data_IF_689781127702
#
_entry.id   IF_689781127702
#
_cell.length_a   1.000
_cell.length_b   1.000
_cell.length_c   1.000
_cell.angle_alpha   90.00
_cell.angle_beta   90.00
_cell.angle_gamma   90.00
#
_symmetry.space_group_name_H-M   'P 1'
#
loop_
_entity.id
_entity.type
_entity.pdbx_description
1 polymer ?
#
# COMPACT_ATOMS: atom_id res chain seq x y z
N UNK A 1 -2.26 -51.77 -6.50
CA UNK A 1 -2.41 -51.19 -4.96
C UNK A 1 -1.94 -49.41 -5.10
N UNK A 2 -2.79 -48.48 -5.97
CA UNK A 2 -2.02 -47.17 -5.76
C UNK A 2 -2.56 -46.19 -4.64
N UNK A 3 -1.12 -45.94 -4.15
CA UNK A 3 -1.69 -44.93 -2.67
C UNK A 3 -1.88 -43.74 -3.48
N UNK A 4 -2.84 -43.05 -2.96
CA UNK A 4 -3.44 -41.60 -3.30
C UNK A 4 -2.60 -40.54 -2.30
N UNK A 5 -1.67 -39.52 -2.40
CA UNK A 5 -1.53 -38.90 -1.71
C UNK A 5 -2.25 -37.79 -1.57
N UNK A 6 -3.29 -37.83 -0.49
CA UNK A 6 -3.91 -36.45 -0.27
C UNK A 6 -2.71 -35.47 0.08
N UNK A 7 -2.66 -34.23 -0.57
CA UNK A 7 -2.21 -33.43 -0.07
C UNK A 7 -2.98 -32.13 0.44
N UNK A 8 -2.72 -31.74 1.58
CA UNK A 8 -3.20 -30.85 2.31
C UNK A 8 -3.59 -29.64 1.63
N UNK A 9 -4.23 -29.08 0.89
CA UNK A 9 -4.79 -28.30 0.65
C UNK A 9 -6.10 -27.44 1.46
N UNK A 10 -5.41 -27.23 2.85
CA UNK A 10 -6.20 -26.49 3.66
C UNK A 10 -5.66 -25.59 4.69
N UNK A 11 -4.05 -25.16 4.97
CA UNK A 11 -3.23 -24.49 5.83
C UNK A 11 -3.03 -22.95 5.53
N UNK A 12 -3.14 -22.75 3.73
CA UNK A 12 -3.03 -21.49 3.51
C UNK A 12 -4.54 -20.24 3.49
N UNK A 13 -5.79 -21.48 3.64
CA UNK A 13 -7.18 -20.65 3.34
C UNK A 13 -7.60 -20.11 4.73
N UNK A 14 -6.59 -20.83 5.55
CA UNK A 14 -7.04 -20.24 7.27
C UNK A 14 -6.42 -19.12 7.55
N UNK A 15 -5.00 -18.74 7.19
CA UNK A 15 -4.36 -17.99 7.41
C UNK A 15 -4.47 -16.32 6.96
N UNK A 16 -5.21 -16.77 5.16
CA UNK A 16 -5.89 -15.59 5.03
C UNK A 16 -6.86 -15.15 5.38
N UNK A 17 -7.90 -16.05 6.42
CA UNK A 17 -9.01 -15.68 6.77
C UNK A 17 -8.82 -14.81 8.22
N UNK A 18 -7.96 -15.23 8.99
CA UNK A 18 -7.52 -14.60 9.90
C UNK A 18 -6.84 -13.64 10.26
N UNK A 19 -6.01 -13.29 9.15
CA UNK A 19 -5.10 -11.67 8.85
C UNK A 19 -6.69 -10.50 8.28
N UNK A 20 -7.63 -10.92 7.36
CA UNK A 20 -9.01 -9.97 6.82
C UNK A 20 -9.81 -9.75 8.36
N UNK A 21 -9.99 -11.13 9.03
CA UNK A 21 -10.60 -10.71 10.47
C UNK A 21 -9.80 -9.61 11.62
N UNK A 22 -8.56 -9.80 11.37
CA UNK A 22 -7.78 -9.10 12.28
C UNK A 22 -7.88 -7.86 11.76
N UNK A 23 -7.53 -7.52 10.61
CA UNK A 23 -7.43 -6.22 10.15
C UNK A 23 -8.96 -5.21 10.33
N UNK A 24 -9.81 -5.72 10.30
CA UNK A 24 -11.64 -5.63 10.15
C UNK A 24 -11.58 -5.04 11.88
N UNK A 25 -10.88 -5.67 13.09
CA UNK A 25 -11.08 -5.54 13.85
C UNK A 25 -10.07 -4.75 14.38
N UNK A 26 -9.28 -4.65 14.31
CA UNK A 26 -8.26 -3.55 14.18
C UNK A 26 -8.57 -2.03 13.52
N UNK A 27 -9.65 -2.21 12.43
CA UNK A 27 -9.71 -0.64 11.99
C UNK A 27 -10.89 0.05 12.65
N UNK A 28 -12.01 -1.79 13.18
CA UNK A 28 -12.80 -1.35 14.42
C UNK A 28 -12.62 -0.01 15.22
N UNK A 29 -11.58 -0.80 16.16
CA UNK A 29 -10.56 -0.20 17.15
C UNK A 29 -10.12 1.37 16.92
N UNK A 30 -9.90 1.36 15.52
CA UNK A 30 -9.32 2.83 15.17
C UNK A 30 -10.16 3.32 15.28
N UNK A 31 -11.99 3.21 15.10
CA UNK A 31 -12.75 3.77 14.72
C UNK A 31 -13.10 4.29 15.91
N UNK A 32 -13.41 3.34 16.51
CA UNK A 32 -13.63 3.84 18.36
C UNK A 32 -12.65 4.22 19.16
N UNK A 33 -11.79 4.15 18.77
CA UNK A 33 -10.43 5.35 19.85
C UNK A 33 -10.74 6.54 19.24
N UNK A 34 -10.82 6.56 17.84
CA UNK A 34 -11.21 8.40 17.57
C UNK A 34 -12.58 8.94 18.11
N UNK A 35 -13.92 7.71 18.12
CA UNK A 35 -14.74 8.61 18.82
C UNK A 35 -14.92 8.69 20.24
N UNK A 36 -14.09 7.58 21.14
CA UNK A 36 -14.07 7.91 22.12
C UNK A 36 -13.37 8.43 22.78
N UNK A 37 -11.68 8.85 22.10
CA UNK A 37 -11.19 9.71 22.91
C UNK A 37 -10.84 11.18 22.16
N UNK A 38 -11.47 11.03 20.88
CA UNK A 38 -10.85 12.25 20.00
C UNK A 38 -8.99 11.70 19.09
N UNK A 39 -8.73 10.94 19.48
CA UNK A 39 -7.22 10.69 19.29
C UNK A 39 -7.11 10.03 17.76
N UNK A 40 -6.34 10.22 16.89
CA UNK A 40 -5.68 10.07 16.04
C UNK A 40 -4.99 8.40 15.89
N UNK A 41 -5.21 7.62 14.99
CA UNK A 41 -4.06 6.51 14.82
C UNK A 41 -3.42 6.13 14.00
N UNK A 42 -2.15 5.97 13.58
CA UNK A 42 -1.55 5.52 12.37
C UNK A 42 -0.81 3.84 12.94
N UNK A 43 -0.81 3.15 11.66
CA UNK A 43 -0.11 1.80 11.64
C UNK A 43 0.59 1.72 10.69
N UNK A 44 2.07 0.86 10.60
CA UNK A 44 2.53 0.77 9.89
C UNK A 44 3.42 -0.71 9.81
N UNK A 45 3.15 -0.98 8.76
CA UNK A 45 3.35 -2.75 8.12
C UNK A 45 4.15 -2.83 7.64
N UNK A 46 4.88 -4.00 7.43
CA UNK A 46 6.06 -4.36 6.83
C UNK A 46 5.78 -4.65 5.09
N UNK A 47 6.02 -3.75 4.24
CA UNK A 47 5.83 -4.13 2.55
C UNK A 47 6.43 -5.28 2.53
N UNK A 48 6.85 -5.78 2.80
CA UNK A 48 7.17 -7.67 2.33
C UNK A 48 6.66 -8.59 2.91
N UNK A 49 5.45 -8.22 3.68
CA UNK A 49 4.85 -9.24 4.47
C UNK A 49 3.72 -9.19 5.06
N UNK A 50 3.34 -7.77 5.28
CA UNK A 50 1.96 -7.37 5.63
C UNK A 50 1.51 -7.82 7.17
N UNK A 51 3.32 -7.38 7.74
CA UNK A 51 3.00 -7.97 8.89
C UNK A 51 3.15 -6.32 9.99
N UNK A 52 2.46 -6.45 11.25
CA UNK A 52 3.20 -5.20 11.66
C UNK A 52 4.51 -4.83 11.80
N UNK A 53 4.94 -3.89 12.17
CA UNK A 53 6.28 -3.13 12.56
C UNK A 53 6.22 -2.54 14.24
N UNK A 54 6.48 -3.06 14.85
CA UNK A 54 6.75 -2.80 16.19
C UNK A 54 8.16 -2.14 16.47
N UNK A 55 7.98 -1.13 17.99
CA UNK A 55 9.47 -0.66 17.69
C UNK A 55 9.79 0.41 17.23
N UNK A 56 8.94 0.92 15.91
CA UNK A 56 9.42 1.75 15.16
C UNK A 56 9.31 3.00 15.80
N UNK A 57 10.21 4.06 15.76
CA UNK A 57 10.10 5.69 15.96
C UNK A 57 9.07 6.17 15.03
N UNK A 58 8.25 7.05 15.52
CA UNK A 58 7.23 7.75 14.48
C UNK A 58 7.23 9.25 15.08
N UNK A 59 8.05 10.33 14.60
CA UNK A 59 8.02 11.34 14.73
C UNK A 59 7.08 12.20 13.98
N UNK A 60 5.89 12.53 14.30
CA UNK A 60 4.48 13.47 13.83
C UNK A 60 4.85 14.94 14.39
N UNK A 61 4.84 15.58 13.16
CA UNK A 61 4.85 17.23 13.39
C UNK A 61 3.84 17.63 13.59
N UNK A 62 4.37 18.63 15.27
CA UNK A 62 3.15 18.97 15.84
C UNK A 62 2.92 18.42 16.94
N UNK A 63 3.11 17.10 17.54
CA UNK A 63 2.12 16.26 18.35
C UNK A 63 3.03 15.69 18.97
N UNK A 64 4.81 14.89 18.58
CA UNK A 64 5.50 14.65 18.89
C UNK A 64 6.16 13.26 18.40
N UNK A 65 6.89 12.03 19.72
CA UNK A 65 7.28 11.59 18.95
C UNK A 65 7.13 10.46 19.74
N UNK A 66 6.61 8.82 19.15
CA UNK A 66 5.66 7.91 19.61
C UNK A 66 6.61 6.80 19.06
N UNK A 67 6.35 5.69 19.86
CA UNK A 67 6.67 4.33 19.07
C UNK A 67 5.38 3.45 18.88
N UNK A 68 6.36 2.92 17.58
CA UNK A 68 5.05 1.65 17.34
C UNK A 68 4.85 0.46 18.53
N UNK A 69 4.00 -0.02 18.46
CA UNK A 69 2.94 -1.15 19.66
C UNK A 69 3.20 -2.75 18.53
N UNK A 70 2.63 -3.11 19.62
CA UNK A 70 3.08 -4.82 18.76
C UNK A 70 1.73 -5.12 17.42
N UNK A 71 0.77 -4.15 17.35
CA UNK A 71 0.15 -4.09 16.31
C UNK A 71 0.64 -3.00 14.95
N UNK A 72 1.92 -2.38 15.64
CA UNK A 72 2.26 -1.56 14.77
C UNK A 72 1.90 -0.07 14.76
N UNK A 73 1.49 0.17 16.02
CA UNK A 73 0.16 1.21 16.11
C UNK A 73 0.71 2.35 16.89
N UNK A 74 0.48 3.87 17.08
CA UNK A 74 1.03 4.75 17.26
C UNK A 74 -0.46 5.75 17.55
N UNK A 75 -1.14 6.07 19.01
CA UNK A 75 -1.94 6.93 18.76
C UNK A 75 -1.67 8.36 19.26
N UNK A 76 -2.06 8.97 18.74
CA UNK A 76 -1.50 10.68 18.96
C UNK A 76 -3.13 12.12 19.29
N UNK A 77 -2.76 12.88 19.55
CA UNK A 77 -3.79 14.11 19.64
C UNK A 77 -3.91 14.36 17.87
N UNK A 78 -5.08 14.76 17.58
CA UNK A 78 -5.24 15.51 16.43
C UNK A 78 -4.56 16.84 16.30
N UNK A 79 -4.44 17.30 15.20
CA UNK A 79 -3.33 18.38 15.16
C UNK A 79 -4.77 19.18 15.56
N UNK A 80 -4.41 21.08 15.61
CA UNK A 80 -5.61 22.23 16.12
C UNK A 80 -5.80 22.54 14.83
N UNK A 81 -4.93 22.61 13.54
CA UNK A 81 -5.63 22.89 12.09
C UNK A 81 -5.79 21.43 11.10
N UNK A 82 -6.44 21.32 10.27
CA UNK A 82 -6.99 20.73 9.04
C UNK A 82 -5.50 21.14 8.12
N UNK A 83 -4.86 20.08 7.31
CA UNK A 83 -3.90 19.58 6.79
C UNK A 83 -2.87 19.03 6.27
N UNK A 84 -1.94 18.75 5.47
CA UNK A 84 -1.17 18.11 5.95
C UNK A 84 0.11 17.95 6.64
N UNK A 85 -0.26 17.11 7.21
CA UNK A 85 1.21 16.41 8.54
C UNK A 85 1.92 15.46 8.01
N UNK A 86 3.27 16.20 8.12
CA UNK A 86 4.83 15.63 7.96
C UNK A 86 4.51 14.26 9.49
N UNK A 87 4.97 12.55 8.89
CA UNK A 87 4.90 11.63 10.23
C UNK A 87 6.24 11.05 9.62
N UNK A 88 7.37 10.88 9.58
CA UNK A 88 8.61 10.24 9.67
C UNK A 88 8.94 9.44 10.55
N UNK A 89 8.38 8.35 9.67
CA UNK A 89 9.37 6.84 10.43
C UNK A 89 10.33 6.06 10.47
N UNK A 90 10.63 5.73 11.14
CA UNK A 90 12.42 4.97 11.38
C UNK A 90 12.17 4.03 12.17
N UNK A 91 12.72 2.48 11.34
CA UNK A 91 13.12 1.32 12.44
C UNK A 91 14.23 1.19 11.71
N UNK A 92 15.39 -0.25 13.23
CA UNK A 92 15.99 -1.04 12.25
C UNK A 92 15.60 -1.84 11.03
N UNK A 93 16.33 -1.64 10.19
CA UNK A 93 16.29 -3.00 8.91
C UNK A 93 15.31 -2.24 7.41
N UNK A 94 14.79 -0.99 7.81
CA UNK A 94 14.01 -0.36 7.04
C UNK A 94 14.07 0.91 6.44
N UNK A 95 13.76 1.27 5.53
CA UNK A 95 14.02 2.96 4.53
C UNK A 95 13.46 3.90 5.46
N UNK A 96 14.11 4.60 6.13
CA UNK A 96 13.63 5.99 6.74
C UNK A 96 12.33 6.37 5.43
N UNK A 97 11.22 6.32 6.28
CA UNK A 97 10.14 7.23 5.15
C UNK A 97 9.23 8.61 6.11
N UNK A 98 8.97 9.57 5.08
CA UNK A 98 8.48 10.63 5.35
C UNK A 98 6.88 10.62 4.51
N UNK A 99 5.51 10.36 5.39
CA UNK A 99 4.82 10.27 5.03
C UNK A 99 3.73 11.60 5.13
N UNK A 100 3.08 12.32 3.71
CA UNK A 100 2.31 13.62 3.95
C UNK A 100 0.95 12.28 4.38
N UNK A 101 0.50 13.14 5.67
CA UNK A 101 -0.83 12.30 6.12
C UNK A 101 -1.89 13.97 6.06
N UNK A 102 -2.76 13.61 4.99
CA UNK A 102 -3.63 14.31 5.18
C UNK A 102 -5.01 14.27 6.42
N UNK A 103 -5.27 15.58 7.62
CA UNK A 103 -5.92 15.18 8.26
C UNK A 103 -6.82 16.35 7.38
N UNK A 104 -8.31 15.88 7.44
CA UNK A 104 -9.64 16.99 7.19
C UNK A 104 -10.61 16.46 8.16
N UNK A 105 -11.65 17.28 8.73
CA UNK A 105 -12.75 17.75 9.73
C UNK A 105 -12.35 16.38 10.76
N UNK A 106 -10.84 16.47 11.45
CA UNK A 106 -10.45 15.70 12.60
C UNK A 106 -10.28 14.40 12.32
N UNK A 107 -10.20 13.61 11.20
CA UNK A 107 -9.87 12.39 10.90
C UNK A 107 -9.06 12.26 9.81
N UNK A 108 -8.27 11.32 9.60
CA UNK A 108 -7.35 10.88 8.60
C UNK A 108 -7.63 10.87 7.18
N UNK A 109 -7.28 11.20 6.06
CA UNK A 109 -6.90 10.51 4.71
C UNK A 109 -6.64 9.37 4.97
N UNK A 110 -5.91 8.45 4.82
CA UNK A 110 -5.75 7.40 5.03
C UNK A 110 -4.80 7.25 6.30
N UNK A 111 -4.09 6.10 6.96
CA UNK A 111 -3.84 5.74 8.61
C UNK A 111 -3.00 4.01 8.58
N UNK A 112 -2.70 3.70 7.10
CA UNK A 112 -2.34 2.58 7.12
C UNK A 112 -1.02 3.00 6.02
N UNK A 113 0.06 2.33 6.69
CA UNK A 113 1.25 2.62 6.03
C UNK A 113 1.59 1.16 5.46
N UNK A 114 2.29 0.91 4.55
CA UNK A 114 3.37 -0.33 4.02
C UNK A 114 4.65 0.48 4.13
N UNK A 115 5.90 0.22 4.93
CA UNK A 115 7.17 0.73 4.90
C UNK A 115 8.51 -0.46 4.40
N UNK A 116 9.04 -0.34 3.30
CA UNK A 116 9.83 -0.85 2.94
C UNK A 116 11.54 -0.99 3.63
N UNK A 117 11.15 -2.42 4.03
CA UNK A 117 12.52 -2.94 4.44
C UNK A 117 13.81 -2.59 3.60
N UNK A 118 15.35 -2.48 4.40
CA UNK A 118 15.96 -1.87 3.02
C UNK A 118 16.47 -2.49 1.92
N UNK A 119 16.26 -1.46 1.18
CA UNK A 119 15.61 -1.58 -0.29
C UNK A 119 17.43 -1.04 -0.95
N UNK A 120 18.02 -2.30 -2.18
CA UNK A 120 18.91 -1.83 -2.67
C UNK A 120 18.63 -0.59 -4.17
N UNK A 121 19.95 -0.09 -4.00
CA UNK A 121 19.45 1.70 -4.94
C UNK A 121 19.11 1.46 -5.86
N UNK A 122 19.18 -0.15 -6.72
CA UNK A 122 18.75 0.00 -8.12
C UNK A 122 17.43 -0.67 -7.94
N UNK A 123 16.98 -1.23 -7.05
CA UNK A 123 15.48 -1.46 -6.95
C UNK A 123 14.72 -1.03 -6.51
N UNK A 124 13.16 -1.16 -7.37
CA UNK A 124 11.86 -0.33 -7.23
C UNK A 124 11.40 -1.07 -6.38
N UNK A 125 10.64 -0.20 -5.24
CA UNK A 125 9.66 -0.77 -4.60
C UNK A 125 8.43 -0.37 -4.67
N UNK A 126 6.95 -0.34 -4.69
CA UNK A 126 5.85 0.17 -5.02
C UNK A 126 5.19 -0.27 -4.50
N UNK A 127 4.32 -0.19 -3.60
CA UNK A 127 3.48 -0.39 -2.18
C UNK A 127 1.83 0.54 -2.80
N UNK A 128 0.68 -0.36 -3.18
CA UNK A 128 -0.52 0.40 -3.21
C UNK A 128 -1.23 -0.17 -1.74
N UNK A 129 -1.40 1.06 -0.69
CA UNK A 129 -2.67 0.52 0.95
C UNK A 129 -4.07 1.22 0.35
N UNK A 130 -4.69 0.49 0.65
CA UNK A 130 -6.17 1.01 0.44
C UNK A 130 -6.81 0.61 1.75
N UNK A 131 -8.20 1.28 1.55
CA UNK A 131 -9.04 1.01 2.76
C UNK A 131 -9.72 -0.14 2.92
N UNK A 132 -11.02 -0.90 3.65
CA UNK A 132 -11.62 -1.86 3.35
C UNK A 132 -12.27 -2.29 1.76
N UNK A 133 -12.51 -1.08 1.65
CA UNK A 133 -13.69 -1.23 0.28
C UNK A 133 -12.81 -0.56 -1.42
N UNK A 134 -12.81 -0.29 -2.01
CA UNK A 134 -13.54 -1.71 -2.68
C UNK A 134 -12.28 -2.82 -1.97
N UNK A 135 -13.34 -4.03 -1.70
CA UNK A 135 -12.53 -5.58 -1.39
C UNK A 135 -10.65 -5.96 -1.85
N UNK A 136 -10.36 -5.32 -3.72
CA UNK A 136 -9.94 -5.82 -4.24
C UNK A 136 -8.82 -4.84 -5.16
N UNK A 137 -8.07 -4.39 -4.48
CA UNK A 137 -7.31 -3.85 -5.70
C UNK A 137 -6.02 -4.05 -6.25
N UNK A 138 -5.66 -4.35 -7.58
CA UNK A 138 -4.43 -4.74 -8.47
C UNK A 138 -3.51 -4.10 -8.81
N UNK A 139 -2.60 -4.18 -8.21
CA UNK A 139 -1.31 -3.93 -9.03
C UNK A 139 -0.49 -4.12 -10.07
N UNK A 140 -0.90 -3.20 -11.32
CA UNK A 140 -0.16 -3.32 -12.19
C UNK A 140 0.90 -2.60 -12.25
N UNK A 141 2.13 -3.45 -12.82
CA UNK A 141 3.40 -2.66 -13.42
C UNK A 141 3.91 -3.43 -14.19
N UNK A 142 4.25 -2.30 -15.50
CA UNK A 142 3.88 -2.82 -16.80
C UNK A 142 5.38 -2.35 -17.60
N UNK A 143 6.22 -2.52 -18.37
CA UNK A 143 7.24 -2.40 -19.02
C UNK A 143 6.63 -2.99 -20.57
N UNK A 144 6.74 -1.40 -21.24
CA UNK A 144 6.26 -1.59 -22.48
C UNK A 144 6.86 -2.58 -23.66
N UNK A 145 6.38 -3.34 -23.85
CA UNK A 145 6.44 -4.32 -25.59
C UNK A 145 7.45 -5.66 -24.29
N UNK A 146 7.39 -5.63 -23.22
CA UNK A 146 8.44 -6.92 -22.59
C UNK A 146 7.33 -7.31 -21.44
N UNK A 147 7.06 -6.82 -20.55
CA UNK A 147 6.22 -7.75 -19.66
C UNK A 147 5.05 -6.75 -18.69
N UNK A 148 4.19 -7.47 -18.10
CA UNK A 148 2.95 -6.87 -17.61
C UNK A 148 2.75 -7.57 -16.09
N UNK A 149 3.58 -7.33 -14.79
CA UNK A 149 3.40 -7.95 -13.69
C UNK A 149 2.39 -7.66 -13.09
N UNK A 150 1.27 -8.70 -12.55
CA UNK A 150 0.06 -7.94 -12.06
C UNK A 150 -0.26 -9.83 -11.41
N UNK A 151 -1.93 -9.65 -10.69
CA UNK A 151 -1.99 -10.98 -10.52
C UNK A 151 -2.19 -11.85 -11.28
N UNK A 152 -2.68 -11.38 -12.78
CA UNK A 152 -3.85 -12.05 -13.38
C UNK A 152 -2.20 -11.79 -15.02
N UNK A 153 -1.07 -11.29 -14.78
CA UNK A 153 -0.19 -11.65 -15.80
C UNK A 153 1.06 -11.67 -15.12
N UNK A 154 1.72 -12.69 -14.79
CA UNK A 154 3.00 -12.65 -14.85
C UNK A 154 3.41 -12.28 -13.57
N UNK A 155 3.31 -12.99 -12.25
CA UNK A 155 3.50 -12.48 -10.86
C UNK A 155 5.22 -12.65 -10.63
N UNK A 156 5.84 -13.64 -11.17
CA UNK A 156 7.55 -13.08 -11.07
C UNK A 156 7.82 -13.28 -12.66
N UNK A 157 9.26 -12.57 -13.02
CA UNK A 157 9.26 -11.88 -14.29
C UNK A 157 10.21 -14.12 -14.14
N UNK A 158 10.35 -13.59 -15.63
CA UNK A 158 11.34 -15.05 -16.29
C UNK A 158 12.71 -15.29 -15.58
N UNK A 159 13.48 -14.08 -15.48
CA UNK A 159 14.82 -13.83 -15.14
C UNK A 159 14.70 -13.89 -13.45
N UNK A 160 13.73 -13.77 -13.09
CA UNK A 160 13.81 -13.20 -11.46
C UNK A 160 13.75 -12.23 -10.64
N UNK A 161 13.77 -11.27 -11.81
CA UNK A 161 13.97 -9.86 -11.71
C UNK A 161 12.96 -8.80 -10.99
N UNK A 162 11.56 -9.31 -10.85
CA UNK A 162 10.46 -8.79 -10.68
C UNK A 162 9.82 -9.37 -10.30
N UNK A 163 8.56 -9.06 -9.32
CA UNK A 163 7.95 -9.53 -8.41
C UNK A 163 6.39 -9.16 -8.05
N UNK A 164 5.40 -9.40 -7.96
CA UNK A 164 4.38 -9.16 -6.95
C UNK A 164 4.69 -10.12 -5.52
N UNK A 165 4.77 -9.20 -4.41
CA UNK A 165 5.35 -9.53 -3.34
C UNK A 165 4.08 -10.10 -2.53
N UNK A 166 3.35 -9.24 -2.40
CA UNK A 166 2.10 -9.07 -1.43
C UNK A 166 0.70 -9.04 -2.75
N UNK A 167 -0.19 -10.05 -2.33
CA UNK A 167 -1.62 -9.67 -3.30
C UNK A 167 -3.04 -9.94 -1.81
N UNK A 168 -3.20 -8.78 -1.73
CA UNK A 168 -4.78 -8.33 -0.76
C UNK A 168 -6.06 -8.56 -1.27
N UNK A 169 -6.06 -9.89 -1.66
CA UNK A 169 -8.23 -9.88 -2.42
C UNK A 169 -8.98 -9.32 -1.79
N UNK A 170 -9.02 -8.77 -0.41
CA UNK A 170 -9.53 -8.78 0.66
C UNK A 170 -10.12 -7.16 1.34
N UNK A 171 -9.55 -6.41 1.12
CA UNK A 171 -9.36 -5.17 1.53
C UNK A 171 -8.37 -5.08 2.34
N UNK A 172 -8.15 -3.66 3.10
CA UNK A 172 -7.14 -3.28 3.78
C UNK A 172 -5.90 -3.50 2.73
N UNK A 173 -5.35 -3.84 1.75
CA UNK A 173 -4.09 -4.15 1.07
C UNK A 173 -3.52 -4.60 2.10
N UNK A 174 -1.89 -5.00 1.84
CA UNK A 174 -1.45 -3.14 0.68
C UNK A 174 -1.16 -4.92 -0.53
N UNK A 175 -1.17 -4.28 -1.57
CA UNK A 175 -0.24 -4.92 -2.83
C UNK A 175 1.26 -4.38 -2.86
N UNK A 176 1.74 -5.05 -3.10
CA UNK A 176 3.70 -4.43 -3.39
C UNK A 176 4.18 -5.18 -4.45
N UNK A 177 5.07 -4.34 -5.10
CA UNK A 177 5.54 -5.10 -6.21
C UNK A 177 7.26 -4.77 -5.96
N UNK A 178 7.57 -5.77 -6.04
CA UNK A 178 9.63 -5.07 -6.41
C UNK A 178 10.27 -5.79 -7.54
N UNK A 179 10.83 -4.87 -7.97
CA UNK A 179 11.69 -5.03 -9.46
C UNK A 179 13.25 -4.72 -9.05
N UNK A 180 14.24 -5.30 -9.69
CA UNK A 180 15.76 -5.52 -9.09
C UNK A 180 15.84 -3.87 -10.01
N UNK A 181 15.59 -3.40 -11.55
CA UNK A 181 16.27 -2.73 -11.86
C UNK A 181 15.63 -2.07 -12.56
N UNK A 182 15.13 -0.59 -12.93
CA UNK A 182 14.58 0.07 -13.80
C UNK A 182 15.13 0.45 -14.65
N UNK A 183 15.38 0.04 -16.06
CA UNK A 183 16.11 0.33 -17.09
C UNK A 183 15.91 1.37 -17.48
N UNK A 184 17.29 2.38 -17.52
CA UNK A 184 16.91 4.01 -18.24
C UNK A 184 16.06 4.05 -19.07
N UNK A 185 16.47 3.14 -20.37
CA UNK A 185 15.87 3.39 -21.76
C UNK A 185 14.37 2.56 -21.74
N UNK A 186 14.17 2.29 -20.74
CA UNK A 186 12.62 0.88 -20.64
C UNK A 186 11.66 2.24 -20.48
N UNK A 187 10.45 2.17 -20.56
CA UNK A 187 9.16 2.60 -20.22
C UNK A 187 8.15 2.13 -19.62
N UNK A 188 8.03 2.31 -18.47
CA UNK A 188 7.32 1.99 -17.41
C UNK A 188 6.11 2.47 -16.84
N UNK A 189 4.82 2.05 -16.33
CA UNK A 189 3.88 2.17 -16.41
C UNK A 189 3.37 1.28 -15.27
N UNK A 190 2.61 1.99 -13.82
CA UNK A 190 2.29 1.72 -12.63
C UNK A 190 0.84 2.23 -12.79
N UNK A 191 -0.24 1.01 -12.65
CA UNK A 191 -1.84 1.21 -12.55
C UNK A 191 -2.46 0.02 -11.51
N UNK A 192 -3.42 1.35 -10.35
CA UNK A 192 -4.23 0.65 -10.16
C UNK A 192 -6.06 0.03 -10.43
N UNK A 193 -6.26 -1.13 -10.48
CA UNK A 193 -6.95 -1.47 -11.24
C UNK A 193 -8.14 -1.93 -10.20
N UNK A 194 -9.12 -1.52 -10.03
CA UNK A 194 -10.16 -1.69 -8.91
C UNK A 194 -11.18 -2.78 -9.75
N UNK A 195 -10.40 -4.38 -9.08
CA UNK A 195 -10.86 -5.19 -9.49
C UNK A 195 -12.14 -6.05 -9.19
N UNK A 196 -12.61 -5.53 -8.27
CA UNK A 196 -14.20 -5.45 -6.78
C UNK A 196 -14.96 -4.99 -7.97
N UNK A 197 -14.64 -4.00 -8.63
CA UNK A 197 -15.69 -3.16 -9.92
C UNK A 197 -15.67 -2.92 -10.72
N UNK A 198 -14.73 -3.65 -11.49
CA UNK A 198 -14.13 -3.92 -12.88
C UNK A 198 -15.29 -3.58 -13.76
N UNK A 199 -16.29 -3.83 -13.80
CA UNK A 199 -17.32 -3.74 -14.63
C UNK A 199 -18.10 -2.63 -14.55
N UNK A 200 -17.96 -2.31 -13.63
CA UNK A 200 -18.97 -0.21 -13.12
C UNK A 200 -18.47 0.55 -13.81
N UNK A 201 -18.10 0.93 -15.19
CA UNK A 201 -17.03 2.10 -15.76
C UNK A 201 -17.55 3.48 -14.50
N UNK A 202 -18.70 3.70 -14.34
CA UNK A 202 -19.40 4.77 -13.49
C UNK A 202 -18.98 4.74 -12.39
N UNK A 203 -18.35 3.50 -11.75
CA UNK A 203 -17.85 3.23 -10.17
C UNK A 203 -17.41 4.42 -9.62
N UNK A 204 -17.32 5.04 -8.32
CA UNK A 204 -16.70 6.29 -7.61
C UNK A 204 -15.90 5.21 -6.01
N UNK A 205 -15.69 3.92 -6.23
CA UNK A 205 -15.72 3.18 -5.81
C UNK A 205 -13.93 3.61 -5.43
N UNK A 206 -13.10 3.62 -6.15
CA UNK A 206 -12.10 3.54 -6.45
C UNK A 206 -11.27 4.85 -6.10
N UNK A 207 -11.93 5.91 -6.13
CA UNK A 207 -12.04 7.18 -5.77
C UNK A 207 -12.17 7.35 -4.17
N UNK A 208 -12.99 6.40 -3.88
CA UNK A 208 -13.46 6.49 -2.49
C UNK A 208 -12.64 5.53 -1.88
N UNK A 209 -11.44 4.69 -2.27
CA UNK A 209 -10.85 4.07 -1.77
C UNK A 209 -9.88 3.93 -0.38
N UNK A 210 -9.52 5.22 -0.57
CA UNK A 210 -8.40 6.18 -0.21
C UNK A 210 -7.44 5.67 -0.33
N UNK A 211 -7.14 4.76 -1.30
CA UNK A 211 -5.88 4.11 -2.12
C UNK A 211 -4.89 5.59 -2.50
N UNK A 212 -3.45 4.80 -1.53
CA UNK A 212 -2.10 5.24 -1.30
C UNK A 212 -0.81 4.57 -1.89
N UNK A 213 -0.24 5.26 -2.69
CA UNK A 213 0.58 4.35 -3.85
C UNK A 213 1.66 5.23 -3.23
N UNK A 214 2.79 4.22 -2.37
CA UNK A 214 4.14 4.73 -2.47
C UNK A 214 5.22 4.09 -2.89
N UNK A 215 6.39 4.77 -3.55
CA UNK A 215 7.36 4.12 -4.13
C UNK A 215 9.01 4.44 -3.37
N UNK A 216 8.95 3.56 -3.51
CA UNK A 216 10.70 3.27 -3.14
C UNK A 216 11.51 2.94 -3.67
N UNK A 217 12.63 3.73 -4.24
CA UNK A 217 14.03 3.84 -5.04
C UNK A 217 15.21 3.76 -4.54
N UNK A 218 16.34 4.05 -4.58
CA UNK A 218 17.65 4.63 -4.43
C UNK A 218 17.44 4.35 -2.95
N UNK A 219 17.52 3.22 -2.04
CA UNK A 219 17.10 3.37 -0.65
C UNK A 219 16.54 4.80 -0.06
N UNK A 220 15.72 5.00 -0.64
CA UNK A 220 14.56 5.88 -0.30
C UNK A 220 13.05 6.14 -0.36
N UNK A 221 12.54 6.96 0.22
CA UNK A 221 11.19 7.40 -0.03
C UNK A 221 11.46 8.25 -1.48
N UNK A 222 10.28 7.88 -2.33
CA UNK A 222 10.78 8.75 -3.56
C UNK A 222 9.35 9.41 -3.68
N UNK A 223 8.18 8.63 -3.55
CA UNK A 223 7.02 9.89 -4.04
C UNK A 223 5.56 8.88 -3.16
N UNK A 224 4.53 9.54 -2.69
CA UNK A 224 3.47 9.50 -1.89
C UNK A 224 2.17 9.88 -3.15
N UNK A 225 1.73 8.99 -3.56
CA UNK A 225 0.10 9.28 -4.38
C UNK A 225 -0.82 9.32 -4.31
N UNK A 226 -1.52 10.13 -3.62
CA UNK A 226 -3.04 9.23 -3.81
C UNK A 226 -4.09 9.65 -4.88
N UNK A 227 -4.88 9.00 -4.56
CA UNK A 227 -6.38 8.50 -5.60
C UNK A 227 -7.10 9.55 -5.41
N UNK A 228 -6.99 10.15 -6.90
CA UNK A 228 -7.74 11.36 -7.19
C UNK A 228 -9.36 11.08 -6.31
N UNK A 229 -9.70 11.99 -5.75
CA UNK A 229 -11.16 12.48 -5.05
C UNK A 229 -12.01 12.83 -6.13
N UNK A 230 -13.25 12.03 -5.90
CA UNK A 230 -14.81 12.37 -6.40
C UNK A 230 -14.86 12.32 -7.58
N UNK A 231 -13.71 11.25 -8.58
CA UNK A 231 -14.12 10.56 -9.66
C UNK A 231 -14.29 9.31 -10.28
N UNK A 232 -14.60 9.00 -10.81
CA UNK A 232 -15.97 7.40 -11.06
C UNK A 232 -14.19 7.23 -12.45
N UNK A 233 -14.52 5.91 -11.97
CA UNK A 233 -13.44 5.31 -13.15
C UNK A 233 -13.04 4.08 -12.37
N UNK A 234 -12.61 2.63 -13.19
CA UNK A 234 -12.14 1.81 -12.36
C UNK A 234 -10.54 1.26 -12.48
N UNK A 235 -9.75 1.96 -13.41
CA UNK A 235 -8.36 2.14 -13.30
C UNK A 235 -7.85 3.64 -13.04
N UNK A 236 -7.00 3.72 -12.22
CA UNK A 236 -6.28 4.50 -11.62
C UNK A 236 -4.55 4.21 -12.12
N UNK A 237 -4.34 5.47 -13.55
CA UNK A 237 -3.21 6.13 -13.76
C UNK A 237 -2.12 6.19 -12.68
N UNK A 238 -1.56 5.81 -11.89
CA UNK A 238 -0.88 6.71 -10.88
C UNK A 238 0.44 7.88 -11.51
N UNK A 239 1.24 6.77 -12.09
CA UNK A 239 2.62 6.86 -12.44
C UNK A 239 3.18 6.25 -13.82
N UNK A 240 3.90 6.98 -14.73
CA UNK A 240 5.12 6.51 -15.68
C UNK A 240 6.45 6.36 -15.33
N UNK A 241 7.23 5.77 -15.79
CA UNK A 241 8.82 6.14 -15.77
C UNK A 241 9.56 6.07 -17.09
N UNK A 242 9.75 7.52 -17.45
CA UNK A 242 10.07 7.72 -18.84
C UNK A 242 11.72 8.26 -18.86
N UNK A 243 12.66 7.60 -19.13
CA UNK A 243 14.18 7.82 -18.92
C UNK A 243 14.56 8.05 -17.40
N UNK A 244 14.60 6.74 -16.67
CA UNK A 244 14.36 6.26 -15.40
C UNK A 244 13.66 7.88 -14.70
N UNK A 245 13.09 8.71 -14.80
CA UNK A 245 12.29 9.59 -14.23
C UNK A 245 10.85 9.35 -13.98
N UNK A 246 10.45 9.11 -12.58
CA UNK A 246 9.26 9.02 -12.54
C UNK A 246 8.31 10.11 -12.54
N UNK A 247 7.24 10.12 -13.65
CA UNK A 247 6.45 11.20 -13.74
C UNK A 247 5.08 10.74 -13.76
N UNK A 248 4.27 11.38 -12.97
CA UNK A 248 3.05 11.34 -12.43
C UNK A 248 1.94 11.48 -13.48
N UNK A 249 0.92 10.58 -13.43
CA UNK A 249 -0.45 10.95 -14.39
C UNK A 249 -1.70 11.04 -13.74
N UNK A 250 -1.89 10.90 -12.65
CA UNK A 250 -3.14 11.64 -11.40
C UNK A 250 -4.17 11.23 -12.26
N UNK A 251 -4.35 10.08 -13.41
CA UNK A 251 -6.08 9.87 -14.08
C UNK A 251 -6.34 8.84 -14.02
N UNK A 252 -7.67 9.03 -13.16
CA UNK A 252 -8.64 7.83 -13.45
C UNK A 252 -9.63 7.59 -14.53
N UNK A 253 -9.67 6.19 -15.15
CA UNK A 253 -10.37 5.86 -16.84
C UNK A 253 -10.70 4.65 -16.38
N UNK A 254 -11.10 4.42 -17.28
CA UNK A 254 -12.01 3.05 -17.89
C UNK A 254 -10.59 1.95 -18.05
#
# INVERSE_FOLDING_TARGET
MKMYRIIFIAVLLSAALTDAAAQVKARSTDVFEELDSGSLTLRFFHALTGQPVPGGTVVIQGAGTFVTDEEGKVIFPPPEEDGALSVRFTADGFVPAEFPVEVMAGTLFFNRMSVSPLLNVKHLRVTVDWDREPADLDAHFMKQGEYHLSFRHMRVLADGTGQLDIDAMKGYGPETVTVQNVSPDGEYTYEVYDYSNRTAKGSKALSRSKATVTVYGEGRLLHVFQVPRNASGTVWRVFSIVRGQIRELRQLGE
#
